data_IF_113161512715
#
_entry.id   IF_113161512715
#
_cell.length_a   1.000
_cell.length_b   1.000
_cell.length_c   1.000
_cell.angle_alpha   90.00
_cell.angle_beta   90.00
_cell.angle_gamma   90.00
#
_symmetry.space_group_name_H-M   'P 1'
#
loop_
_entity.id
_entity.type
_entity.pdbx_description
1 polymer ?
#
# COMPACT_ATOMS: atom_id res chain seq x y z
N UNK A 1 -12.94 -4.33 16.74
CA UNK A 1 -11.44 -3.47 15.69
C UNK A 1 -11.81 -4.43 14.52
N UNK A 2 -11.91 -3.41 13.27
CA UNK A 2 -12.26 -3.62 12.13
C UNK A 2 -10.92 -4.50 10.91
N UNK A 3 -10.37 -5.37 11.68
CA UNK A 3 -8.70 -5.98 11.33
C UNK A 3 -9.41 -6.41 10.15
N UNK A 4 -10.35 -6.79 9.50
CA UNK A 4 -10.92 -6.90 7.98
C UNK A 4 -10.67 -6.10 6.92
N UNK A 5 -10.62 -4.91 7.71
CA UNK A 5 -11.46 -3.49 6.70
C UNK A 5 -9.61 -3.43 6.46
N UNK A 6 -8.53 -3.08 7.35
CA UNK A 6 -6.85 -2.65 7.06
C UNK A 6 -6.61 -3.84 6.12
N UNK A 7 -6.76 -5.29 6.47
CA UNK A 7 -6.18 -6.33 5.55
C UNK A 7 -6.80 -5.98 4.09
N UNK A 8 -8.06 -5.47 4.07
CA UNK A 8 -8.83 -5.39 2.28
C UNK A 8 -8.14 -4.38 1.92
N UNK A 9 -7.45 -3.55 2.49
CA UNK A 9 -6.92 -2.40 2.07
C UNK A 9 -5.65 -2.62 1.74
N UNK A 10 -4.96 -3.42 2.60
CA UNK A 10 -3.68 -4.10 1.85
C UNK A 10 -3.43 -5.07 0.92
N UNK A 11 -4.37 -5.93 1.14
CA UNK A 11 -4.64 -6.28 -0.32
C UNK A 11 -4.62 -5.94 -1.98
N UNK A 12 -5.59 -4.69 -1.58
CA UNK A 12 -6.13 -3.75 -3.03
C UNK A 12 -4.61 -3.26 -3.19
N UNK A 13 -3.86 -2.32 -2.05
CA UNK A 13 -3.16 -2.29 -2.27
C UNK A 13 -1.49 -2.92 -2.81
N UNK A 14 -1.12 -3.94 -2.08
CA UNK A 14 -0.25 -4.85 -2.87
C UNK A 14 -0.99 -5.74 -3.77
N UNK A 15 -2.00 -5.78 -4.59
CA UNK A 15 -2.59 -6.23 -5.67
C UNK A 15 -2.26 -5.42 -6.75
N UNK A 16 -2.44 -3.84 -6.51
CA UNK A 16 -1.95 -2.80 -7.67
C UNK A 16 -0.71 -2.42 -7.82
N UNK A 17 0.33 -2.74 -6.35
CA UNK A 17 1.89 -2.36 -6.53
C UNK A 17 2.50 -3.56 -7.28
N UNK A 18 2.04 -4.46 -6.64
CA UNK A 18 2.52 -6.02 -7.51
C UNK A 18 2.18 -5.92 -9.13
N UNK A 19 1.59 -5.40 -10.08
CA UNK A 19 1.10 -5.09 -11.51
C UNK A 19 1.51 -3.87 -11.68
N UNK A 20 1.68 -3.05 -11.51
CA UNK A 20 2.54 -1.57 -11.47
C UNK A 20 3.57 -0.93 -11.18
N UNK A 21 4.07 -1.82 -9.93
CA UNK A 21 5.38 -0.85 -9.27
C UNK A 21 6.64 -2.06 -9.77
N UNK A 22 8.03 -1.48 -9.97
CA UNK A 22 9.44 -1.92 -9.66
C UNK A 22 9.56 -3.15 -8.52
N UNK A 23 10.31 -3.39 -8.81
CA UNK A 23 10.73 -4.58 -7.46
C UNK A 23 10.82 -4.15 -5.98
N UNK A 24 9.42 -4.34 -5.10
CA UNK A 24 9.80 -4.16 -3.84
C UNK A 24 9.91 -5.25 -2.99
N UNK A 25 10.04 -5.26 -1.31
CA UNK A 25 10.55 -5.97 -0.86
C UNK A 25 9.50 -6.46 -0.36
N UNK A 26 8.94 -5.28 0.71
CA UNK A 26 7.40 -5.13 0.90
C UNK A 26 6.78 -4.10 1.30
N UNK A 27 5.56 -4.29 1.48
CA UNK A 27 4.45 -2.69 2.03
C UNK A 27 4.32 -3.26 2.93
N UNK A 28 4.83 -1.98 3.51
CA UNK A 28 3.83 -1.47 5.01
C UNK A 28 2.70 -0.92 5.26
N UNK A 29 1.80 -1.19 5.42
CA UNK A 29 0.27 -0.57 5.47
C UNK A 29 -0.08 -0.71 6.60
N UNK A 30 -0.41 0.53 7.85
CA UNK A 30 -0.74 0.80 8.77
C UNK A 30 -2.76 1.26 9.15
N UNK A 31 -3.04 1.48 7.45
CA UNK A 31 -4.21 2.10 8.02
C UNK A 31 -4.46 3.59 7.38
N UNK A 32 -3.20 4.53 7.30
CA UNK A 32 -3.27 5.60 7.47
C UNK A 32 -2.33 6.04 6.45
N UNK A 33 -0.38 5.12 6.44
CA UNK A 33 0.30 5.40 5.66
C UNK A 33 1.07 3.98 5.00
N UNK A 34 1.27 4.13 3.84
CA UNK A 34 2.21 2.77 3.66
C UNK A 34 3.21 3.15 3.28
N UNK A 35 4.17 2.33 3.28
CA UNK A 35 5.86 2.30 3.27
C UNK A 35 6.30 1.46 2.38
N UNK A 36 6.61 1.87 1.11
CA UNK A 36 7.07 1.27 0.31
C UNK A 36 8.41 0.48 0.50
N UNK A 37 9.15 -0.84 0.54
CA UNK A 37 10.20 -0.98 1.30
C UNK A 37 11.21 -1.72 0.18
N UNK A 38 12.39 -1.16 -0.09
CA UNK A 38 13.08 -2.26 -0.91
C UNK A 38 14.45 -2.21 -0.46
N UNK A 39 14.93 -3.45 -0.37
CA UNK A 39 16.73 -3.51 0.21
C UNK A 39 16.62 -3.49 1.65
N UNK A 40 16.00 -3.19 2.22
CA UNK A 40 15.39 -2.88 3.85
C UNK A 40 15.66 -1.44 4.09
N UNK A 41 15.25 -0.56 2.95
CA UNK A 41 15.19 0.77 3.26
C UNK A 41 13.58 1.15 2.54
N UNK A 42 13.05 2.25 3.31
CA UNK A 42 11.79 2.94 1.95
C UNK A 42 12.33 3.33 1.72
N UNK A 43 12.05 3.17 0.83
CA UNK A 43 12.34 3.82 -1.24
C UNK A 43 11.07 5.08 -1.26
N UNK A 44 9.63 4.51 -0.81
CA UNK A 44 8.34 5.63 -1.13
C UNK A 44 7.70 5.59 0.33
N UNK A 45 6.90 6.71 0.54
CA UNK A 45 5.80 6.68 1.90
C UNK A 45 4.16 7.39 0.93
N UNK A 46 3.58 6.43 0.89
CA UNK A 46 2.22 7.22 0.48
C UNK A 46 1.02 7.38 1.61
N UNK A 47 0.65 8.24 1.98
CA UNK A 47 -0.47 8.50 2.64
C UNK A 47 -1.77 8.13 1.95
N UNK A 48 -2.85 7.91 3.16
CA UNK A 48 -3.98 6.82 2.36
C UNK A 48 -4.87 8.28 1.57
N UNK A 49 -4.62 9.66 1.85
CA UNK A 49 -4.74 10.78 0.83
C UNK A 49 -4.37 10.30 -0.31
N UNK A 50 -3.01 10.12 -0.85
CA UNK A 50 -2.67 10.01 -1.61
C UNK A 50 -3.02 8.37 -2.35
N UNK A 51 -3.05 7.24 -1.89
CA UNK A 51 -3.59 6.29 -2.28
C UNK A 51 -4.88 6.24 -2.95
N UNK A 52 -5.79 6.54 -2.40
CA UNK A 52 -7.14 6.91 -2.70
C UNK A 52 -6.68 8.33 -4.28
N UNK A 53 -5.93 8.78 -4.13
CA UNK A 53 -6.19 10.03 -5.45
C UNK A 53 -5.42 8.67 -6.55
N UNK A 54 -4.72 7.78 -6.10
CA UNK A 54 -4.15 6.84 -7.22
C UNK A 54 -5.32 6.11 -7.46
N UNK A 55 -6.35 5.89 -7.13
CA UNK A 55 -7.99 5.28 -7.49
C UNK A 55 -7.44 3.87 -6.79
N UNK A 56 -6.11 3.64 -5.78
CA UNK A 56 -6.45 2.19 -5.17
C UNK A 56 -7.17 1.09 -4.68
N UNK A 57 -8.05 2.24 -4.02
CA UNK A 57 -9.18 1.59 -3.41
C UNK A 57 -10.58 1.79 -3.81
N UNK A 58 -11.02 2.22 -4.99
CA UNK A 58 -11.79 2.54 -6.77
C UNK A 58 -12.31 1.22 -6.76
N UNK A 59 -13.14 0.29 -6.31
CA UNK A 59 -13.72 -0.43 -6.65
C UNK A 59 -12.80 -2.01 -6.86
#
# INVERSE_FOLDING_TARGET
>A
MNFQKIQLEYDKIYSYFKTTCEPFDLLEWDGEILNVWNNDKIIETYKYKDLKALNIFAT
#
